data_IF_952511925878
#
_entry.id   IF_952511925878
#
_cell.length_a   1.000
_cell.length_b   1.000
_cell.length_c   1.000
_cell.angle_alpha   90.00
_cell.angle_beta   90.00
_cell.angle_gamma   90.00
#
_symmetry.space_group_name_H-M   'P 1'
#
loop_
_entity.id
_entity.type
_entity.pdbx_description
1 polymer ?
#
# COMPACT_ATOMS: atom_id res chain seq x y z
N UNK A 1 13.37 -24.38 -11.49
CA UNK A 1 12.66 -23.66 -10.33
C UNK A 1 12.97 -22.40 -10.19
N UNK A 2 14.28 -22.01 -10.63
CA UNK A 2 14.74 -20.07 -11.48
C UNK A 2 13.57 -19.69 -11.57
N UNK A 3 13.12 -20.01 -12.84
CA UNK A 3 12.53 -19.55 -13.91
C UNK A 3 10.74 -18.85 -12.84
N UNK A 4 10.40 -20.00 -11.90
CA UNK A 4 8.90 -19.99 -11.41
C UNK A 4 8.86 -19.11 -10.37
N UNK A 5 10.13 -19.09 -9.77
CA UNK A 5 10.68 -18.21 -8.61
C UNK A 5 10.70 -16.44 -9.35
N UNK A 6 11.62 -16.27 -10.54
CA UNK A 6 11.49 -14.84 -11.31
C UNK A 6 9.81 -14.45 -11.57
N UNK A 7 8.91 -15.68 -12.51
CA UNK A 7 7.66 -15.19 -12.53
C UNK A 7 6.75 -14.88 -11.31
N UNK A 8 6.45 -15.33 -9.89
CA UNK A 8 5.99 -15.08 -8.91
C UNK A 8 6.62 -13.63 -8.45
N UNK A 9 7.66 -12.96 -9.11
CA UNK A 9 7.96 -11.48 -8.54
C UNK A 9 7.68 -10.59 -9.10
N UNK A 10 7.64 -11.35 -10.56
CA UNK A 10 6.81 -10.20 -11.24
C UNK A 10 5.51 -9.77 -11.02
N UNK A 11 4.89 -10.92 -10.88
CA UNK A 11 3.47 -10.67 -10.33
C UNK A 11 3.11 -9.91 -9.17
N UNK A 12 3.80 -10.46 -7.94
CA UNK A 12 4.17 -9.79 -6.93
C UNK A 12 4.32 -8.25 -6.87
N UNK A 13 5.45 -7.61 -7.67
CA UNK A 13 5.82 -6.01 -8.04
C UNK A 13 4.84 -5.76 -9.01
N UNK A 14 3.98 -6.21 -9.86
CA UNK A 14 2.86 -5.85 -10.45
C UNK A 14 1.63 -5.54 -9.44
N UNK A 15 1.28 -6.62 -8.92
CA UNK A 15 0.13 -6.38 -7.91
C UNK A 15 0.72 -5.18 -6.88
N UNK A 16 1.78 -5.03 -6.42
CA UNK A 16 2.08 -4.25 -5.55
C UNK A 16 2.13 -2.63 -6.11
N UNK A 17 2.50 -2.40 -6.91
CA UNK A 17 2.16 -1.47 -7.77
C UNK A 17 0.61 -1.12 -7.75
N UNK A 18 -0.16 -1.69 -8.67
CA UNK A 18 -2.11 -1.90 -8.55
C UNK A 18 -2.67 -1.04 -7.51
N UNK A 19 -1.72 -1.79 -6.03
CA UNK A 19 -2.38 -1.32 -4.64
C UNK A 19 -1.64 -0.40 -4.66
N UNK A 20 -0.84 0.37 -4.14
CA UNK A 20 -0.16 1.67 -4.19
C UNK A 20 -0.76 2.39 -4.96
N UNK A 21 -1.17 2.22 -6.34
CA UNK A 21 -1.64 3.21 -7.29
C UNK A 21 -3.85 3.07 -6.43
N UNK A 22 -4.09 2.03 -6.12
CA UNK A 22 -5.22 2.22 -5.10
C UNK A 22 -5.35 3.04 -4.18
N UNK A 23 -4.32 2.61 -3.40
CA UNK A 23 -4.12 3.19 -2.35
C UNK A 23 -4.00 4.65 -2.67
N UNK A 24 -3.32 5.38 -2.85
CA UNK A 24 -3.17 7.00 -3.36
C UNK A 24 -4.78 7.61 -3.92
N UNK A 25 -5.24 6.80 -4.56
CA UNK A 25 -6.60 7.07 -4.82
C UNK A 25 -7.78 7.34 -3.68
N UNK A 26 -7.32 6.57 -3.08
CA UNK A 26 -8.72 6.38 -1.42
C UNK A 26 -7.86 7.62 -0.63
N UNK A 27 -6.70 7.61 -0.49
CA UNK A 27 -6.24 8.82 0.53
C UNK A 27 -6.61 9.63 -0.23
N UNK A 28 -6.51 9.84 -1.64
CA UNK A 28 -7.09 11.57 -2.25
C UNK A 28 -8.79 11.88 -1.96
N UNK A 29 -9.36 10.46 -2.10
CA UNK A 29 -10.87 10.41 -2.01
C UNK A 29 -10.99 10.68 -0.26
N UNK A 30 -10.60 10.48 0.53
CA UNK A 30 -10.70 11.02 1.99
C UNK A 30 -10.19 11.94 2.22
N UNK A 31 -9.16 12.71 1.96
CA UNK A 31 -8.94 13.89 1.83
C UNK A 31 -9.94 15.01 1.46
N UNK A 32 -10.48 14.46 0.02
CA UNK A 32 -11.76 15.61 -0.55
C UNK A 32 -13.36 15.27 0.14
N UNK A 33 -13.31 14.05 0.40
CA UNK A 33 -14.11 13.82 1.39
C UNK A 33 -14.28 14.59 3.07
N UNK A 34 -13.23 14.96 3.43
CA UNK A 34 -13.02 15.47 4.52
C UNK A 34 -12.99 17.05 4.48
N UNK A 35 -12.50 17.78 3.67
CA UNK A 35 -12.27 18.98 3.19
C UNK A 35 -13.70 19.35 2.56
N UNK A 36 -15.01 18.39 2.23
CA UNK A 36 -16.15 18.78 1.71
C UNK A 36 -17.26 18.78 2.92
N UNK A 37 -16.15 17.82 3.58
CA UNK A 37 -17.60 17.72 5.03
C UNK A 37 -16.99 18.51 6.46
N UNK A 38 -15.90 19.48 6.37
CA UNK A 38 -15.31 20.29 7.17
C UNK A 38 -16.41 21.50 7.67
N UNK A 39 -17.21 22.35 6.84
CA UNK A 39 -18.38 23.53 6.93
C UNK A 39 -19.21 22.75 7.66
N UNK A 40 -19.82 21.74 7.42
CA UNK A 40 -20.82 20.52 8.16
C UNK A 40 -20.54 20.52 9.22
N UNK A 41 -19.52 19.45 9.69
CA UNK A 41 -18.67 19.21 10.90
C UNK A 41 -18.92 20.10 11.90
N UNK A 42 -18.81 21.58 11.68
CA UNK A 42 -19.05 22.60 12.48
C UNK A 42 -20.08 22.60 12.71
N UNK A 43 -21.03 22.12 12.29
CA UNK A 43 -22.77 22.52 12.83
C UNK A 43 -23.39 21.09 12.92
N UNK A 44 -22.62 20.27 13.28
CA UNK A 44 -23.27 18.50 14.13
C UNK A 44 -22.62 18.86 15.26
N UNK A 45 -23.88 18.75 15.94
CA UNK A 45 -24.01 18.58 17.66
C UNK A 45 -24.32 17.07 17.71
N UNK A 46 -24.10 17.09 19.30
CA UNK A 46 -24.63 15.72 20.34
C UNK A 46 -24.32 14.48 19.18
N UNK A 47 -24.90 13.09 18.65
CA UNK A 47 -25.13 11.85 18.43
C UNK A 47 -24.22 12.05 16.92
N UNK A 48 -25.04 13.08 15.81
CA UNK A 48 -24.04 13.14 14.67
C UNK A 48 -22.52 13.32 14.63
N UNK A 49 -22.22 14.74 15.79
CA UNK A 49 -20.76 14.63 15.45
C UNK A 49 -19.60 13.44 16.11
N UNK A 50 -20.64 12.69 17.15
CA UNK A 50 -19.80 11.34 17.87
C UNK A 50 -19.97 10.31 16.07
N UNK A 51 -21.15 10.04 15.44
CA UNK A 51 -20.97 9.15 14.40
C UNK A 51 -19.97 9.20 13.27
N UNK A 52 -19.47 10.78 13.11
CA UNK A 52 -18.79 11.35 12.09
C UNK A 52 -17.31 11.14 12.61
N UNK A 53 -16.86 11.78 13.83
CA UNK A 53 -15.54 11.28 14.32
C UNK A 53 -15.51 9.44 14.29
N UNK A 54 -16.17 8.95 14.86
CA UNK A 54 -16.25 7.34 14.78
C UNK A 54 -16.03 6.84 13.09
N UNK A 55 -16.66 7.42 12.26
CA UNK A 55 -16.53 6.82 10.41
C UNK A 55 -14.92 7.79 10.36
N UNK A 56 -14.54 8.99 10.73
CA UNK A 56 -13.44 9.45 10.56
C UNK A 56 -12.35 8.78 11.31
N UNK A 57 -12.30 8.06 12.10
CA UNK A 57 -11.30 7.26 12.95
C UNK A 57 -11.34 5.74 12.22
N UNK A 58 -12.19 5.49 11.73
CA UNK A 58 -12.40 4.02 11.10
C UNK A 58 -11.88 4.00 9.40
N UNK A 59 -12.07 5.18 8.76
CA UNK A 59 -11.21 5.33 7.57
C UNK A 59 -9.05 5.16 7.50
N UNK A 60 -9.46 6.66 8.44
CA UNK A 60 -8.07 6.88 8.53
C UNK A 60 -7.08 5.45 9.23
N UNK A 61 -7.88 4.71 9.89
CA UNK A 61 -6.99 3.66 10.32
C UNK A 61 -7.08 2.61 8.97
N UNK A 62 -8.28 2.59 8.29
CA UNK A 62 -8.00 1.81 7.26
C UNK A 62 -7.09 2.22 6.16
N UNK A 63 -6.92 3.49 5.96
CA UNK A 63 -5.81 4.25 5.38
C UNK A 63 -4.06 3.72 5.72
N UNK A 64 -4.09 4.23 6.68
CA UNK A 64 -2.93 3.64 7.32
C UNK A 64 -2.34 2.01 7.37
N UNK A 65 -3.43 1.57 7.78
CA UNK A 65 -3.16 -0.17 7.34
C UNK A 65 -2.77 -0.30 6.14
N UNK A 66 -3.39 -0.10 5.00
CA UNK A 66 -3.42 -0.38 3.86
C UNK A 66 -1.74 0.19 3.49
N UNK A 67 -1.55 1.25 3.76
CA UNK A 67 -0.37 1.79 3.42
C UNK A 67 0.97 0.66 4.18
N UNK A 68 1.05 0.65 5.50
CA UNK A 68 1.58 -0.46 6.04
C UNK A 68 1.83 -1.93 5.40
N UNK A 69 1.17 -2.10 5.10
CA UNK A 69 1.09 -3.75 4.58
C UNK A 69 1.43 -3.17 2.76
N UNK A 70 1.44 -2.01 2.52
CA UNK A 70 2.14 -1.72 1.18
C UNK A 70 3.56 -1.55 1.14
N UNK A 71 4.07 -1.18 2.31
CA UNK A 71 5.21 -0.61 3.15
C UNK A 71 5.97 -2.10 2.85
N UNK A 72 5.37 -2.78 3.45
CA UNK A 72 5.65 -4.23 4.11
C UNK A 72 5.99 -5.32 2.20
N UNK A 73 5.07 -5.47 1.77
CA UNK A 73 5.08 -5.94 0.22
C UNK A 73 6.18 -5.29 -0.38
N UNK A 74 6.76 -3.48 -0.72
CA UNK A 74 7.61 -2.83 -1.38
C UNK A 74 8.98 -3.19 -0.42
N UNK A 75 9.20 -3.75 0.73
CA UNK A 75 10.48 -4.40 1.43
C UNK A 75 10.50 -5.59 1.13
N UNK A 76 9.49 -6.42 0.69
CA UNK A 76 9.69 -8.32 0.72
C UNK A 76 10.17 -8.05 -1.45
N UNK A 77 9.61 -7.28 -1.57
CA UNK A 77 10.38 -7.31 -3.28
C UNK A 77 11.24 -6.88 -3.48
N UNK A 78 11.71 -6.10 -2.94
CA UNK A 78 13.04 -5.52 -2.87
C UNK A 78 14.28 -6.20 -2.60
N UNK A 79 13.77 -6.91 -1.42
CA UNK A 79 14.92 -8.12 -0.68
C UNK A 79 14.92 -9.31 -1.69
N UNK A 80 13.84 -9.73 -2.48
CA UNK A 80 13.54 -10.59 -3.15
C UNK A 80 14.74 -10.50 -4.48
N UNK A 81 14.28 -8.77 -5.14
CA UNK A 81 15.33 -8.52 -6.14
C UNK A 81 16.67 -8.99 -6.31
N UNK A 82 17.13 -8.07 -4.60
CA UNK A 82 18.09 -7.81 -4.40
C UNK A 82 19.41 -9.34 -4.37
N UNK A 83 18.60 -10.46 -3.66
CA UNK A 83 18.95 -11.77 -3.58
C UNK A 83 19.24 -12.98 -5.01
N UNK A 84 17.82 -12.22 -5.80
CA UNK A 84 18.19 -12.68 -7.39
C UNK A 84 19.39 -12.31 -8.06
N UNK A 85 19.72 -10.80 -8.22
CA UNK A 85 20.98 -10.12 -8.39
C UNK A 85 22.24 -10.91 -7.69
N UNK A 86 22.43 -11.26 -6.47
CA UNK A 86 23.15 -11.67 -6.02
C UNK A 86 23.61 -13.04 -6.85
N UNK A 87 22.33 -14.10 -6.65
CA UNK A 87 22.25 -15.33 -7.32
C UNK A 87 22.79 -15.52 -8.46
N UNK A 88 22.20 -14.55 -9.25
CA UNK A 88 22.62 -14.54 -10.74
C UNK A 88 24.08 -14.34 -11.15
N UNK A 89 24.50 -13.18 -10.53
CA UNK A 89 26.36 -13.00 -10.10
C UNK A 89 26.77 -14.12 -9.87
N UNK A 90 26.72 -15.09 -8.92
CA UNK A 90 27.52 -15.70 -8.32
C UNK A 90 27.32 -16.94 -9.58
N UNK A 91 26.05 -16.98 -10.39
CA UNK A 91 25.88 -18.09 -11.08
C UNK A 91 26.85 -17.67 -12.23
N UNK A 92 26.75 -16.74 -13.05
CA UNK A 92 27.57 -16.13 -13.91
C UNK A 92 28.78 -15.85 -14.02
N UNK A 93 29.21 -15.99 -12.61
CA UNK A 93 31.11 -16.19 -12.09
C UNK A 93 31.27 -17.93 -12.23
N UNK A 94 30.63 -18.08 -11.98
CA UNK A 94 30.92 -19.80 -11.87
C UNK A 94 30.87 -20.73 -13.34
N UNK A 95 30.46 -19.83 -14.83
CA UNK A 95 30.58 -20.56 -15.83
C UNK A 95 31.40 -19.96 -16.96
N UNK A 96 32.62 -18.87 -16.23
CA UNK A 96 33.72 -18.83 -16.38
C UNK A 96 34.92 -19.69 -16.04
#
# INVERSE_FOLDING_TARGET
>A
MESVIKYQFGEIEAAASDINSTSGRINALLDDLKAQLQPMVSTWEGEAAAAYGEAQTKWDKAAAELNTILATISKTVREGNDRMGDINRMAAASWG
#
